data_IF_592191943813
#
_entry.id   IF_592191943813
#
_cell.length_a   1.000
_cell.length_b   1.000
_cell.length_c   1.000
_cell.angle_alpha   90.00
_cell.angle_beta   90.00
_cell.angle_gamma   90.00
#
_symmetry.space_group_name_H-M   'P 1'
#
loop_
_entity.id
_entity.type
_entity.pdbx_description
1 polymer ?
2 polymer ?
3 polymer ?
4 polymer ?
5 polymer ?
6 non-polymer ?
7 non-polymer ?
8 water ?
#
loop_
_entity_poly.entity_id
_entity_poly.type
_entity_poly.pdbx_seq_one_letter_code
_entity_poly.pdbx_strand_id
2 'polydeoxyribonucleotide' '(DA)(DC)(DA)(DA)(DC)(DA)(DG)(DA)(DT)(DG)(DA)(DT)(DG)(DG)(DA)(DG)(DC)(DT)' ?
3 'polydeoxyribonucleotide' '(DG)(DC)(DC)(DT)(DT)(DG)(DC)(DT)(DT)(DG)(DG)(DA)(DC)(DA)(DT)(DC)(DT)(DT)' ?
4 'polydeoxyribonucleotide' '(DA)(DG)(DC)(DT)(DC)(DC)(DA)(DT)(DC)(DA)(DA)(DG)(DC)(DA)(DA)(DG)(DG)(DC)' ?
5 'polydeoxyribonucleotide' '(DA)(DA)(DG)(DA)(DT)(DG)(DT)(DC)(DC)(DA)(DT)(DC)(DT)(DG)(DT)(DT)(DG)(DT)' ?
#
# COMPACT_ATOMS: atom_id res chain seq x y z
N UNK A 2 -24.20 -5.74 -15.46
CA UNK A 2 -24.37 -4.82 -16.58
C UNK A 2 -23.11 -4.04 -16.98
N UNK A 3 -23.14 -3.48 -18.18
CA UNK A 3 -21.96 -2.85 -18.78
C UNK A 3 -21.56 -1.57 -18.04
N UNK A 4 -20.28 -1.42 -17.79
CA UNK A 4 -19.81 -0.25 -17.04
C UNK A 4 -19.88 1.01 -17.90
N UNK A 5 -20.66 1.99 -17.47
CA UNK A 5 -20.72 3.26 -18.18
C UNK A 5 -20.04 4.39 -17.42
N UNK A 6 -19.49 4.14 -16.24
CA UNK A 6 -18.85 5.19 -15.48
C UNK A 6 -17.45 5.48 -15.99
N UNK A 7 -16.63 6.00 -15.07
CA UNK A 7 -15.22 6.18 -15.36
C UNK A 7 -14.47 4.90 -15.05
N UNK A 8 -13.43 4.64 -15.85
CA UNK A 8 -12.59 3.45 -15.68
C UNK A 8 -11.13 3.88 -15.57
N UNK A 9 -10.44 3.43 -14.51
CA UNK A 9 -9.02 3.69 -14.30
C UNK A 9 -8.28 2.36 -14.27
N UNK A 10 -7.08 2.34 -14.83
CA UNK A 10 -6.21 1.19 -14.73
C UNK A 10 -4.84 1.60 -14.23
N UNK A 11 -4.26 0.75 -13.37
CA UNK A 11 -3.00 1.05 -12.68
C UNK A 11 -1.99 -0.06 -12.94
N UNK A 12 -0.85 0.30 -13.50
CA UNK A 12 0.34 -0.52 -13.41
C UNK A 12 1.08 -0.07 -12.17
N UNK A 13 1.13 -0.87 -11.09
CA UNK A 13 1.61 -0.38 -9.80
C UNK A 13 3.12 -0.39 -9.61
N UNK A 14 3.91 -0.85 -10.61
CA UNK A 14 5.35 -0.91 -10.47
C UNK A 14 5.96 0.49 -10.35
N UNK A 15 7.23 0.56 -9.96
CA UNK A 15 7.76 1.87 -9.62
C UNK A 15 8.02 2.73 -10.85
N UNK A 16 8.08 2.12 -12.03
CA UNK A 16 8.05 2.90 -13.28
C UNK A 16 6.73 2.65 -14.01
N UNK A 17 5.67 2.47 -13.24
CA UNK A 17 4.35 2.21 -13.76
C UNK A 17 3.59 3.48 -14.07
N UNK A 18 2.28 3.34 -14.22
CA UNK A 18 1.48 4.46 -14.68
C UNK A 18 0.01 4.18 -14.35
N UNK A 19 -0.82 5.19 -14.63
CA UNK A 19 -2.26 5.15 -14.40
C UNK A 19 -2.91 5.72 -15.64
N UNK A 20 -3.91 5.03 -16.15
CA UNK A 20 -4.66 5.47 -17.30
C UNK A 20 -6.09 5.76 -16.86
N UNK A 21 -6.68 6.81 -17.44
CA UNK A 21 -8.02 7.28 -17.08
C UNK A 21 -8.85 7.35 -18.34
N UNK A 22 -9.89 6.52 -18.42
CA UNK A 22 -10.79 6.49 -19.56
C UNK A 22 -12.10 7.12 -19.12
N UNK A 23 -12.39 8.31 -19.64
CA UNK A 23 -13.72 8.83 -19.44
C UNK A 23 -14.58 8.54 -20.66
N UNK A 24 -15.88 8.28 -20.48
CA UNK A 24 -16.74 8.00 -21.64
C UNK A 24 -16.94 9.27 -22.45
N UNK A 25 -16.86 9.13 -23.77
CA UNK A 25 -17.09 10.20 -24.73
C UNK A 25 -15.99 11.26 -24.72
N UNK A 26 -14.85 10.99 -24.09
CA UNK A 26 -13.75 11.94 -24.01
C UNK A 26 -12.44 11.21 -24.23
N UNK A 27 -11.38 11.94 -24.63
CA UNK A 27 -10.14 11.26 -25.01
C UNK A 27 -9.46 10.63 -23.84
N UNK A 28 -8.78 9.48 -24.02
CA UNK A 28 -8.09 8.81 -22.92
C UNK A 28 -6.88 9.61 -22.48
N UNK A 29 -6.50 9.42 -21.22
CA UNK A 29 -5.33 10.07 -20.66
C UNK A 29 -4.46 9.06 -19.95
N UNK A 30 -3.16 9.34 -19.90
CA UNK A 30 -2.23 8.44 -19.23
C UNK A 30 -1.17 9.29 -18.51
N UNK A 31 -0.81 8.85 -17.31
CA UNK A 31 0.08 9.57 -16.41
C UNK A 31 1.14 8.63 -15.86
N UNK A 32 2.40 9.05 -15.88
CA UNK A 32 3.41 8.24 -15.20
C UNK A 32 3.24 8.38 -13.69
N UNK A 33 3.55 7.30 -12.98
CA UNK A 33 3.45 7.33 -11.51
C UNK A 33 4.51 8.26 -10.93
N UNK A 34 4.13 9.20 -10.05
CA UNK A 34 5.13 10.05 -9.40
C UNK A 34 6.01 9.27 -8.43
N UNK A 35 7.29 9.66 -8.34
CA UNK A 35 8.22 8.93 -7.49
C UNK A 35 9.13 9.91 -6.75
N UNK A 36 10.00 9.36 -5.90
CA UNK A 36 10.96 10.15 -5.12
C UNK A 36 12.33 9.48 -5.12
N UNK A 37 13.35 10.30 -4.89
CA UNK A 37 14.68 9.82 -4.52
C UNK A 37 14.69 9.62 -3.01
N UNK A 38 14.63 8.38 -2.56
CA UNK A 38 14.60 8.05 -1.14
C UNK A 38 15.88 7.32 -0.78
N UNK A 39 16.52 7.75 0.30
CA UNK A 39 17.83 7.23 0.67
C UNK A 39 17.70 5.93 1.46
N UNK A 40 18.35 4.87 0.97
CA UNK A 40 18.34 3.56 1.63
C UNK A 40 19.70 2.90 1.52
N UNK A 43 22.55 3.80 -1.45
CA UNK A 43 22.24 5.21 -1.30
C UNK A 43 20.80 5.54 -1.61
N UNK A 44 20.44 5.58 -2.89
CA UNK A 44 19.18 6.16 -3.35
C UNK A 44 18.47 5.20 -4.30
N UNK A 45 17.14 5.10 -4.16
CA UNK A 45 16.33 4.44 -5.19
C UNK A 45 14.96 5.12 -5.27
N UNK A 46 14.19 4.71 -6.27
CA UNK A 46 12.89 5.31 -6.56
C UNK A 46 11.80 4.63 -5.75
N UNK A 47 11.02 5.43 -5.03
CA UNK A 47 9.80 4.94 -4.43
C UNK A 47 8.62 5.73 -4.97
N UNK A 48 7.47 5.08 -5.05
CA UNK A 48 6.24 5.80 -5.35
C UNK A 48 6.06 6.92 -4.34
N UNK A 49 5.54 8.04 -4.83
CA UNK A 49 5.28 9.24 -4.03
C UNK A 49 3.79 9.24 -3.68
N UNK A 50 3.45 8.74 -2.49
CA UNK A 50 2.04 8.67 -2.09
C UNK A 50 1.37 10.04 -2.14
N UNK A 51 2.07 11.08 -1.68
CA UNK A 51 1.45 12.40 -1.60
C UNK A 51 1.12 12.93 -2.99
N UNK A 52 2.03 12.75 -3.95
CA UNK A 52 1.74 13.27 -5.29
C UNK A 52 0.68 12.42 -5.98
N UNK A 53 0.65 11.12 -5.69
CA UNK A 53 -0.39 10.26 -6.23
C UNK A 53 -1.76 10.76 -5.78
N UNK A 54 -1.96 10.91 -4.47
CA UNK A 54 -3.26 11.35 -3.98
C UNK A 54 -3.65 12.70 -4.61
N UNK A 55 -2.67 13.59 -4.83
CA UNK A 55 -3.04 14.85 -5.43
C UNK A 55 -3.26 14.68 -6.94
N UNK A 56 -2.60 13.72 -7.57
CA UNK A 56 -2.97 13.38 -8.94
C UNK A 56 -4.41 12.85 -9.02
N UNK A 57 -4.77 11.97 -8.09
CA UNK A 57 -6.13 11.39 -8.05
C UNK A 57 -7.16 12.49 -7.75
N UNK A 58 -6.80 13.42 -6.86
CA UNK A 58 -7.69 14.54 -6.47
C UNK A 58 -7.97 15.43 -7.69
N UNK A 59 -6.95 15.62 -8.54
CA UNK A 59 -7.06 16.48 -9.75
C UNK A 59 -8.13 15.93 -10.70
N UNK A 60 -8.24 14.60 -10.81
CA UNK A 60 -9.24 13.95 -11.70
C UNK A 60 -10.67 14.33 -11.30
N UNK A 61 -10.92 14.44 -9.99
CA UNK A 61 -12.27 14.79 -9.44
C UNK A 61 -13.30 13.78 -9.96
N UNK A 62 -12.95 12.48 -9.94
CA UNK A 62 -13.82 11.40 -10.41
C UNK A 62 -14.97 11.16 -9.43
N UNK A 63 -16.08 10.54 -9.85
CA UNK A 63 -17.21 10.25 -8.97
C UNK A 63 -16.85 9.17 -7.94
N UNK A 64 -17.59 9.09 -6.84
CA UNK A 64 -17.30 8.12 -5.78
C UNK A 64 -17.53 6.71 -6.32
N UNK A 65 -16.71 5.78 -5.85
CA UNK A 65 -16.87 4.40 -6.27
C UNK A 65 -16.54 4.14 -7.72
N UNK A 66 -15.84 5.08 -8.37
CA UNK A 66 -15.25 4.84 -9.69
C UNK A 66 -14.38 3.59 -9.64
N UNK A 67 -14.64 2.65 -10.55
CA UNK A 67 -13.89 1.40 -10.54
C UNK A 67 -12.46 1.61 -11.02
N UNK A 68 -11.52 1.02 -10.28
CA UNK A 68 -10.11 1.06 -10.64
C UNK A 68 -9.56 -0.36 -10.65
N UNK A 69 -8.91 -0.71 -11.76
CA UNK A 69 -8.36 -2.04 -11.99
C UNK A 69 -6.85 -1.94 -11.76
N UNK A 70 -6.35 -2.70 -10.79
CA UNK A 70 -4.94 -2.63 -10.40
C UNK A 70 -4.28 -3.95 -10.77
N UNK A 71 -3.18 -3.89 -11.52
CA UNK A 71 -2.52 -5.13 -11.88
C UNK A 71 -1.98 -5.79 -10.62
N UNK A 72 -2.27 -7.08 -10.48
CA UNK A 72 -1.89 -7.86 -9.31
C UNK A 72 -0.73 -8.74 -9.76
N UNK A 73 0.49 -8.34 -9.45
CA UNK A 73 1.65 -9.01 -10.01
C UNK A 73 2.42 -9.76 -8.92
N UNK A 74 3.21 -10.69 -9.38
CA UNK A 74 3.69 -11.78 -8.57
C UNK A 74 5.11 -12.10 -9.02
N UNK A 75 6.13 -11.74 -8.24
CA UNK A 75 7.51 -11.87 -8.73
C UNK A 75 7.88 -13.33 -8.89
N UNK A 76 9.04 -13.58 -9.61
CA UNK A 76 9.46 -14.96 -9.80
C UNK A 76 10.33 -15.39 -8.64
N UNK A 77 10.39 -16.70 -8.36
CA UNK A 77 11.28 -17.18 -7.28
C UNK A 77 12.71 -16.66 -7.42
N UNK A 78 13.23 -16.53 -8.64
CA UNK A 78 14.60 -16.07 -8.84
C UNK A 78 14.79 -14.55 -8.69
N UNK A 79 13.72 -13.77 -8.50
CA UNK A 79 13.92 -12.33 -8.34
C UNK A 79 14.37 -12.00 -6.91
N UNK A 80 15.24 -11.01 -6.79
CA UNK A 80 15.81 -10.70 -5.48
C UNK A 80 14.76 -10.33 -4.45
N UNK A 81 15.11 -10.52 -3.16
CA UNK A 81 14.18 -10.19 -2.09
C UNK A 81 13.84 -8.71 -2.08
N UNK A 82 14.80 -7.85 -2.43
CA UNK A 82 14.48 -6.43 -2.48
C UNK A 82 13.32 -6.17 -3.45
N UNK A 83 13.36 -6.84 -4.59
CA UNK A 83 12.31 -6.67 -5.57
C UNK A 83 11.01 -7.25 -5.12
N UNK A 84 11.04 -8.32 -4.32
CA UNK A 84 9.80 -8.79 -3.69
C UNK A 84 9.26 -7.69 -2.76
N UNK A 85 10.13 -7.00 -2.03
CA UNK A 85 9.66 -5.98 -1.10
C UNK A 85 9.01 -4.81 -1.85
N UNK A 86 9.75 -4.28 -2.81
CA UNK A 86 9.26 -3.18 -3.67
C UNK A 86 7.95 -3.60 -4.31
N UNK A 87 7.86 -4.84 -4.80
CA UNK A 87 6.60 -5.29 -5.40
C UNK A 87 5.44 -5.16 -4.44
N UNK A 88 5.58 -5.69 -3.23
CA UNK A 88 4.50 -5.58 -2.26
C UNK A 88 4.20 -4.14 -1.89
N UNK A 89 5.22 -3.29 -1.88
CA UNK A 89 5.06 -1.90 -1.46
C UNK A 89 4.21 -1.11 -2.45
N UNK A 90 4.53 -1.18 -3.74
CA UNK A 90 3.77 -0.40 -4.70
C UNK A 90 2.34 -0.88 -4.80
N UNK A 91 2.15 -2.18 -4.79
CA UNK A 91 0.80 -2.73 -4.79
C UNK A 91 0.03 -2.30 -3.54
N UNK A 92 0.63 -2.48 -2.36
CA UNK A 92 -0.05 -2.15 -1.13
C UNK A 92 -0.33 -0.67 -0.99
N UNK A 93 0.63 0.16 -1.42
CA UNK A 93 0.37 1.59 -1.43
C UNK A 93 -0.78 1.97 -2.37
N UNK A 94 -0.80 1.41 -3.59
CA UNK A 94 -1.88 1.75 -4.52
C UNK A 94 -3.25 1.34 -3.98
N UNK A 95 -3.40 0.10 -3.55
CA UNK A 95 -4.67 -0.30 -2.95
C UNK A 95 -5.04 0.63 -1.79
N UNK A 96 -4.09 0.93 -0.91
CA UNK A 96 -4.37 1.77 0.23
C UNK A 96 -4.87 3.15 -0.17
N UNK A 97 -4.14 3.82 -1.06
CA UNK A 97 -4.58 5.14 -1.51
C UNK A 97 -5.97 5.05 -2.14
N UNK A 98 -6.15 4.13 -3.09
CA UNK A 98 -7.42 4.06 -3.80
C UNK A 98 -8.57 3.74 -2.87
N UNK A 99 -8.38 2.75 -1.99
CA UNK A 99 -9.46 2.40 -1.08
C UNK A 99 -9.77 3.58 -0.17
N UNK A 100 -8.73 4.19 0.40
CA UNK A 100 -8.92 5.34 1.27
C UNK A 100 -9.45 6.56 0.52
N UNK A 101 -9.44 6.54 -0.81
CA UNK A 101 -9.93 7.66 -1.60
C UNK A 101 -11.32 7.42 -2.16
N UNK A 102 -11.97 6.32 -1.78
CA UNK A 102 -13.33 6.12 -2.22
C UNK A 102 -13.49 5.39 -3.53
N UNK A 103 -12.39 4.96 -4.15
CA UNK A 103 -12.48 4.16 -5.36
C UNK A 103 -12.86 2.73 -5.04
N UNK A 104 -13.60 2.11 -5.96
CA UNK A 104 -13.81 0.67 -5.94
C UNK A 104 -12.63 0.00 -6.64
N UNK A 105 -11.93 -0.90 -5.93
CA UNK A 105 -10.64 -1.42 -6.39
C UNK A 105 -10.79 -2.88 -6.79
N UNK A 106 -10.42 -3.19 -8.04
CA UNK A 106 -10.43 -4.56 -8.55
C UNK A 106 -9.01 -5.02 -8.90
N UNK A 107 -8.42 -5.99 -8.20
CA UNK A 107 -7.14 -6.54 -8.64
C UNK A 107 -7.31 -7.36 -9.90
N UNK A 108 -6.36 -7.23 -10.81
CA UNK A 108 -6.39 -7.95 -12.08
C UNK A 108 -5.13 -8.78 -12.26
N UNK A 109 -5.20 -10.10 -12.27
CA UNK A 109 -4.02 -10.90 -12.63
C UNK A 109 -3.47 -10.49 -13.98
N UNK A 110 -2.15 -10.35 -14.04
CA UNK A 110 -1.46 -9.99 -15.27
C UNK A 110 -1.90 -10.84 -16.45
N UNK A 111 -2.23 -12.10 -16.20
CA UNK A 111 -2.65 -13.00 -17.27
C UNK A 111 -4.00 -12.60 -17.84
N UNK A 112 -4.89 -12.03 -17.03
CA UNK A 112 -6.22 -11.73 -17.53
C UNK A 112 -6.18 -10.67 -18.64
N UNK A 113 -5.51 -9.55 -18.40
CA UNK A 113 -5.55 -8.49 -19.41
C UNK A 113 -4.69 -8.88 -20.61
N UNK A 114 -3.55 -9.53 -20.37
CA UNK A 114 -2.77 -10.04 -21.50
C UNK A 114 -3.57 -11.04 -22.33
N UNK A 115 -4.52 -11.74 -21.70
CA UNK A 115 -5.34 -12.71 -22.41
C UNK A 115 -6.27 -12.02 -23.41
N UNK A 116 -6.96 -10.96 -22.98
CA UNK A 116 -7.92 -10.32 -23.87
C UNK A 116 -7.28 -9.77 -25.12
N UNK A 117 -6.01 -9.38 -25.07
CA UNK A 117 -5.37 -8.74 -26.21
C UNK A 117 -4.44 -9.67 -26.98
N UNK A 118 -4.55 -10.98 -26.78
CA UNK A 118 -3.81 -11.97 -27.57
C UNK A 118 -2.31 -11.74 -27.50
N UNK A 119 -1.80 -11.57 -26.27
CA UNK A 119 -0.35 -11.35 -26.03
C UNK A 119 0.27 -12.64 -25.49
N UNK A 120 0.47 -13.62 -26.38
CA UNK A 120 1.04 -14.96 -26.06
C UNK A 120 2.57 -14.94 -26.16
N UNK A 121 3.20 -16.12 -26.13
CA UNK A 121 4.68 -16.20 -26.22
C UNK A 121 5.09 -15.59 -27.57
N UNK A 122 4.40 -15.97 -28.64
CA UNK A 122 4.65 -15.36 -29.97
C UNK A 122 4.04 -13.96 -29.87
N UNK A 123 4.68 -12.94 -30.44
CA UNK A 123 4.15 -11.55 -30.32
C UNK A 123 3.90 -11.25 -28.83
N UNK A 124 4.96 -11.35 -28.01
CA UNK A 124 4.91 -11.17 -26.53
C UNK A 124 4.54 -9.74 -26.13
N UNK A 125 3.99 -9.61 -24.93
CA UNK A 125 3.51 -8.32 -24.35
C UNK A 125 4.67 -7.33 -24.23
N UNK A 126 5.85 -7.81 -23.85
CA UNK A 126 7.02 -6.91 -23.67
C UNK A 126 7.35 -6.23 -25.01
N UNK A 127 7.29 -6.99 -26.11
CA UNK A 127 7.65 -6.46 -27.45
C UNK A 127 6.46 -5.79 -28.15
N UNK A 128 5.21 -6.14 -27.80
CA UNK A 128 4.11 -5.60 -28.60
C UNK A 128 2.98 -4.92 -27.86
N UNK A 129 3.03 -4.86 -26.53
CA UNK A 129 1.92 -4.26 -25.79
C UNK A 129 1.84 -2.76 -26.06
N UNK A 130 2.99 -2.10 -26.22
CA UNK A 130 2.97 -0.69 -26.59
C UNK A 130 2.27 -0.50 -27.92
N UNK A 131 2.56 -1.38 -28.86
CA UNK A 131 1.95 -1.21 -30.16
C UNK A 131 0.45 -1.44 -30.09
N UNK A 132 0.03 -2.44 -29.31
CA UNK A 132 -1.40 -2.70 -29.14
C UNK A 132 -2.09 -1.47 -28.56
N UNK A 133 -1.56 -0.92 -27.46
CA UNK A 133 -2.15 0.28 -26.87
C UNK A 133 -2.23 1.41 -27.88
N UNK A 134 -1.22 1.53 -28.74
CA UNK A 134 -1.19 2.62 -29.73
C UNK A 134 -2.41 2.59 -30.64
N UNK A 135 -2.72 1.42 -31.20
CA UNK A 135 -3.81 1.33 -32.16
C UNK A 135 -5.18 1.29 -31.51
N UNK A 136 -5.27 0.98 -30.21
CA UNK A 136 -6.56 1.13 -29.54
C UNK A 136 -6.82 2.59 -29.20
N UNK A 137 -5.77 3.31 -28.78
CA UNK A 137 -5.86 4.73 -28.45
C UNK A 137 -4.89 5.55 -29.30
N UNK A 138 -5.21 5.82 -30.57
CA UNK A 138 -4.26 6.57 -31.42
C UNK A 138 -3.92 7.96 -30.90
N UNK A 139 -4.82 8.60 -30.14
CA UNK A 139 -4.57 9.98 -29.67
C UNK A 139 -3.36 10.06 -28.74
N UNK A 140 -2.93 8.95 -28.14
CA UNK A 140 -1.80 8.98 -27.21
C UNK A 140 -0.59 8.24 -27.75
N UNK A 141 -0.58 7.95 -29.05
CA UNK A 141 0.48 7.09 -29.56
C UNK A 141 1.84 7.80 -29.48
N UNK A 142 1.82 9.14 -29.44
CA UNK A 142 3.04 9.90 -29.26
C UNK A 142 3.70 9.59 -27.92
N UNK A 143 2.90 9.36 -26.88
CA UNK A 143 3.47 9.05 -25.54
C UNK A 143 3.92 7.59 -25.43
N UNK A 144 3.67 6.76 -26.45
CA UNK A 144 4.02 5.31 -26.39
C UNK A 144 5.17 4.94 -27.34
N UNK A 145 5.90 5.92 -27.87
CA UNK A 145 6.94 5.63 -28.89
C UNK A 145 8.27 5.15 -28.27
N UNK A 146 8.35 4.88 -26.97
CA UNK A 146 9.63 4.46 -26.41
C UNK A 146 9.48 3.21 -25.56
N UNK A 147 10.58 2.46 -25.45
CA UNK A 147 10.57 1.26 -24.60
C UNK A 147 10.16 1.63 -23.17
N UNK A 148 10.75 2.69 -22.61
CA UNK A 148 10.41 3.06 -21.24
C UNK A 148 8.95 3.41 -21.06
N UNK A 149 8.16 3.49 -22.14
CA UNK A 149 6.74 3.79 -22.02
C UNK A 149 5.88 2.55 -21.89
N UNK A 150 6.52 1.36 -21.85
CA UNK A 150 5.82 0.11 -21.56
C UNK A 150 4.82 0.28 -20.42
N UNK A 151 5.22 0.93 -19.34
CA UNK A 151 4.30 1.14 -18.23
C UNK A 151 3.03 1.87 -18.64
N UNK A 152 3.18 2.94 -19.43
CA UNK A 152 2.00 3.69 -19.86
C UNK A 152 1.06 2.78 -20.62
N UNK A 153 1.63 1.92 -21.48
CA UNK A 153 0.82 1.04 -22.31
C UNK A 153 0.07 0.02 -21.47
N UNK A 154 0.73 -0.58 -20.48
CA UNK A 154 0.06 -1.54 -19.62
C UNK A 154 -1.11 -0.90 -18.89
N UNK A 155 -0.89 0.28 -18.31
CA UNK A 155 -1.97 0.97 -17.62
C UNK A 155 -3.15 1.21 -18.55
N UNK A 156 -2.87 1.54 -19.81
CA UNK A 156 -3.94 1.75 -20.78
C UNK A 156 -4.68 0.45 -21.04
N UNK A 157 -3.93 -0.65 -21.23
CA UNK A 157 -4.56 -1.92 -21.58
C UNK A 157 -5.24 -2.56 -20.38
N UNK A 158 -4.75 -2.28 -19.17
CA UNK A 158 -5.46 -2.70 -17.97
C UNK A 158 -6.79 -1.97 -17.88
N UNK A 159 -6.79 -0.68 -18.19
CA UNK A 159 -8.04 0.08 -18.18
C UNK A 159 -8.99 -0.39 -19.29
N UNK A 160 -8.49 -0.58 -20.51
CA UNK A 160 -9.39 -1.04 -21.56
C UNK A 160 -9.87 -2.47 -21.33
N UNK A 161 -9.12 -3.27 -20.56
CA UNK A 161 -9.63 -4.54 -20.09
C UNK A 161 -10.79 -4.33 -19.13
N UNK A 162 -10.53 -3.63 -18.01
CA UNK A 162 -11.55 -3.45 -16.99
C UNK A 162 -12.81 -2.80 -17.54
N UNK A 163 -12.65 -1.91 -18.52
CA UNK A 163 -13.81 -1.27 -19.13
C UNK A 163 -14.80 -2.31 -19.64
N UNK A 164 -14.30 -3.42 -20.16
CA UNK A 164 -15.17 -4.45 -20.72
C UNK A 164 -15.80 -5.38 -19.72
N UNK A 165 -15.31 -5.39 -18.49
CA UNK A 165 -15.87 -6.23 -17.42
C UNK A 165 -17.22 -5.68 -16.98
N UNK A 166 -18.29 -6.46 -17.15
CA UNK A 166 -19.60 -6.06 -16.66
C UNK A 166 -19.58 -5.90 -15.14
N UNK A 167 -20.31 -4.91 -14.64
CA UNK A 167 -20.36 -4.65 -13.20
C UNK A 167 -21.76 -4.81 -12.64
N UNK A 168 -21.88 -4.67 -11.32
CA UNK A 168 -23.16 -4.58 -10.63
C UNK A 168 -23.23 -3.28 -9.82
N UNK B 6 -1.73 17.96 18.65
CA UNK B 6 -1.75 17.39 19.98
C UNK B 6 -1.78 15.87 20.03
N UNK B 7 -2.38 15.26 19.00
CA UNK B 7 -2.64 13.83 19.01
C UNK B 7 -1.45 13.05 18.46
N UNK B 8 -1.27 11.83 18.97
CA UNK B 8 -0.19 10.95 18.54
C UNK B 8 -0.73 9.55 18.28
N UNK B 9 -0.42 9.03 17.09
CA UNK B 9 -0.78 7.67 16.68
C UNK B 9 0.50 6.91 16.40
N UNK B 10 0.58 5.67 16.89
CA UNK B 10 1.67 4.77 16.52
C UNK B 10 1.11 3.54 15.83
N UNK B 11 1.84 3.02 14.84
CA UNK B 11 1.38 1.91 14.00
C UNK B 11 2.50 0.87 13.86
N UNK B 12 2.21 -0.35 14.26
CA UNK B 12 2.99 -1.50 13.86
C UNK B 12 2.36 -2.06 12.58
N UNK B 13 3.06 -2.03 11.44
CA UNK B 13 2.40 -2.27 10.14
C UNK B 13 2.31 -3.72 9.69
N UNK B 14 2.66 -4.72 10.50
CA UNK B 14 2.71 -6.07 9.95
C UNK B 14 1.39 -6.80 10.20
N UNK B 15 1.28 -8.01 9.63
CA UNK B 15 -0.02 -8.62 9.42
C UNK B 15 -0.77 -8.86 10.71
N UNK B 16 -0.07 -8.94 11.84
CA UNK B 16 -0.73 -8.98 13.14
C UNK B 16 -0.19 -7.87 14.04
N UNK B 17 -0.11 -6.67 13.48
CA UNK B 17 0.31 -5.48 14.19
C UNK B 17 -0.86 -4.72 14.77
N UNK B 18 -0.59 -3.49 15.16
CA UNK B 18 -1.58 -2.73 15.87
C UNK B 18 -1.41 -1.25 15.54
N UNK B 19 -2.37 -0.45 16.01
CA UNK B 19 -2.33 1.00 15.94
C UNK B 19 -2.67 1.50 17.33
N UNK B 20 -1.85 2.39 17.86
CA UNK B 20 -2.08 2.99 19.17
C UNK B 20 -2.41 4.48 19.01
N UNK B 21 -3.30 4.97 19.85
CA UNK B 21 -3.83 6.33 19.72
C UNK B 21 -3.75 7.02 21.08
N UNK B 22 -3.01 8.12 21.13
CA UNK B 22 -2.77 8.89 22.35
C UNK B 22 -3.47 10.23 22.18
N UNK B 23 -4.54 10.47 22.99
CA UNK B 23 -5.25 11.74 22.99
C UNK B 23 -4.84 12.55 24.20
N UNK B 24 -4.87 13.88 24.12
CA UNK B 24 -4.74 14.69 25.34
C UNK B 24 -6.06 14.65 26.13
N UNK B 25 -5.96 14.34 27.42
CA UNK B 25 -7.07 14.33 28.38
C UNK B 25 -8.01 13.14 28.20
N UNK B 26 -7.61 12.13 27.44
CA UNK B 26 -8.39 10.90 27.42
C UNK B 26 -7.42 9.74 27.54
N UNK B 27 -7.85 8.64 28.16
CA UNK B 27 -6.96 7.50 28.33
C UNK B 27 -6.47 6.95 27.00
N UNK B 28 -5.36 6.24 26.97
CA UNK B 28 -4.81 5.76 25.70
C UNK B 28 -5.55 4.53 25.21
N UNK B 29 -5.42 4.28 23.91
CA UNK B 29 -6.13 3.16 23.29
C UNK B 29 -5.22 2.44 22.32
N UNK B 30 -5.43 1.13 22.22
CA UNK B 30 -4.75 0.32 21.22
C UNK B 30 -5.78 -0.57 20.53
N UNK B 31 -5.59 -0.78 19.23
CA UNK B 31 -6.46 -1.56 18.38
C UNK B 31 -5.63 -2.55 17.56
N UNK B 32 -6.12 -3.77 17.46
CA UNK B 32 -5.51 -4.76 16.56
C UNK B 32 -5.81 -4.40 15.11
N UNK B 33 -4.85 -4.62 14.24
CA UNK B 33 -5.07 -4.26 12.84
C UNK B 33 -6.04 -5.22 12.19
N UNK B 34 -7.13 -4.74 11.62
CA UNK B 34 -8.12 -5.65 11.02
C UNK B 34 -7.51 -6.35 9.82
N UNK B 35 -7.82 -7.63 9.68
CA UNK B 35 -7.31 -8.41 8.55
C UNK B 35 -8.43 -9.23 7.96
N UNK B 36 -8.35 -9.44 6.66
CA UNK B 36 -9.17 -10.41 5.97
C UNK B 36 -8.27 -11.57 5.51
N UNK B 37 -8.89 -12.62 4.98
CA UNK B 37 -8.19 -13.79 4.49
C UNK B 37 -8.28 -13.82 2.98
N UNK B 38 -7.13 -13.85 2.31
CA UNK B 38 -7.08 -13.86 0.82
C UNK B 38 -6.56 -15.22 0.37
N UNK B 39 -6.89 -15.64 -0.85
CA UNK B 39 -6.44 -16.95 -1.39
C UNK B 39 -5.29 -16.73 -2.38
N UNK B 40 -4.08 -17.09 -1.96
CA UNK B 40 -2.86 -16.95 -2.83
C UNK B 40 -2.28 -18.34 -3.05
N UNK B 41 -2.09 -18.75 -4.30
CA UNK B 41 -1.55 -20.09 -4.59
C UNK B 41 -2.42 -21.15 -3.95
N UNK B 42 -1.81 -22.05 -3.18
CA UNK B 42 -2.58 -23.10 -2.45
C UNK B 42 -2.63 -22.70 -0.98
N UNK B 43 -3.84 -22.57 -0.42
CA UNK B 43 -3.99 -22.15 0.98
C UNK B 43 -4.44 -20.70 1.05
N UNK B 44 -4.52 -20.14 2.25
CA UNK B 44 -4.99 -18.73 2.39
C UNK B 44 -3.95 -17.89 3.14
N UNK B 45 -3.84 -16.61 2.78
CA UNK B 45 -2.88 -15.68 3.43
C UNK B 45 -3.70 -14.58 4.14
N UNK B 46 -3.21 -14.09 5.28
CA UNK B 46 -3.89 -13.02 5.99
C UNK B 46 -3.29 -11.69 5.56
N UNK B 47 -4.14 -10.80 5.08
CA UNK B 47 -3.71 -9.47 4.69
C UNK B 47 -4.49 -8.44 5.48
N UNK B 48 -3.85 -7.31 5.72
CA UNK B 48 -4.54 -6.13 6.16
C UNK B 48 -5.76 -5.84 5.29
N UNK B 49 -6.88 -5.53 5.96
CA UNK B 49 -8.15 -5.13 5.36
C UNK B 49 -8.20 -3.60 5.27
N UNK B 50 -7.89 -3.05 4.09
CA UNK B 50 -7.81 -1.59 3.96
C UNK B 50 -9.16 -0.92 4.21
N UNK B 51 -10.25 -1.55 3.77
CA UNK B 51 -11.56 -0.97 4.04
C UNK B 51 -11.76 -0.77 5.54
N UNK B 52 -11.42 -1.78 6.34
CA UNK B 52 -11.68 -1.68 7.76
C UNK B 52 -10.75 -0.67 8.42
N UNK B 53 -9.51 -0.57 7.96
CA UNK B 53 -8.57 0.42 8.48
C UNK B 53 -9.07 1.84 8.23
N UNK B 54 -9.53 2.13 7.01
CA UNK B 54 -10.08 3.45 6.73
C UNK B 54 -11.20 3.78 7.72
N UNK B 55 -12.15 2.84 7.87
CA UNK B 55 -13.24 3.07 8.81
C UNK B 55 -12.69 3.32 10.22
N UNK B 56 -11.67 2.58 10.63
CA UNK B 56 -11.10 2.78 11.97
C UNK B 56 -10.59 4.20 12.14
N UNK B 57 -9.75 4.67 11.22
CA UNK B 57 -9.21 6.02 11.31
C UNK B 57 -10.31 7.05 11.35
N UNK B 58 -11.33 6.87 10.51
CA UNK B 58 -12.38 7.87 10.46
C UNK B 58 -13.11 7.94 11.79
N UNK B 59 -13.25 6.82 12.48
CA UNK B 59 -13.88 6.82 13.80
C UNK B 59 -13.08 7.62 14.82
N UNK B 60 -11.77 7.77 14.64
CA UNK B 60 -10.98 8.52 15.62
C UNK B 60 -11.41 9.98 15.66
N UNK B 61 -11.77 10.53 14.50
CA UNK B 61 -12.13 11.95 14.36
C UNK B 61 -11.00 12.83 14.87
N UNK B 62 -9.79 12.50 14.44
CA UNK B 62 -8.58 13.19 14.85
C UNK B 62 -8.44 14.46 14.04
N UNK B 63 -7.70 15.45 14.56
CA UNK B 63 -7.51 16.69 13.80
C UNK B 63 -6.85 16.43 12.46
N UNK B 64 -7.07 17.38 11.53
CA UNK B 64 -6.48 17.28 10.21
C UNK B 64 -4.97 17.20 10.33
N UNK B 65 -4.35 16.36 9.51
CA UNK B 65 -2.89 16.32 9.49
C UNK B 65 -2.25 15.91 10.79
N UNK B 66 -2.91 15.03 11.54
CA UNK B 66 -2.33 14.46 12.74
C UNK B 66 -1.12 13.59 12.39
N UNK B 67 -0.10 13.63 13.25
CA UNK B 67 1.17 12.95 13.00
C UNK B 67 1.08 11.48 13.37
N UNK B 68 1.39 10.59 12.42
CA UNK B 68 1.36 9.15 12.64
C UNK B 68 2.78 8.61 12.42
N UNK B 69 3.32 7.96 13.45
CA UNK B 69 4.61 7.31 13.37
C UNK B 69 4.41 5.86 12.95
N UNK B 70 5.09 5.46 11.87
CA UNK B 70 4.93 4.11 11.34
C UNK B 70 6.27 3.39 11.41
N UNK B 71 6.29 2.24 12.07
CA UNK B 71 7.48 1.39 12.15
C UNK B 71 7.93 1.00 10.76
N UNK B 72 9.21 1.21 10.48
CA UNK B 72 9.75 0.79 9.19
C UNK B 72 10.03 -0.70 9.12
N UNK B 73 9.51 -1.33 8.06
CA UNK B 73 9.79 -2.73 7.68
C UNK B 73 11.22 -2.90 7.15
N UNK B 74 12.07 -3.64 7.88
CA UNK B 74 13.45 -3.91 7.47
C UNK B 74 13.81 -5.40 7.67
N UNK B 75 13.43 -6.28 6.76
CA UNK B 75 13.63 -7.71 6.99
C UNK B 75 15.07 -8.16 6.79
N UNK B 76 15.38 -9.35 7.37
CA UNK B 76 16.74 -9.88 7.29
C UNK B 76 16.95 -10.63 5.97
N UNK B 77 18.19 -10.68 5.50
CA UNK B 77 18.54 -11.55 4.37
C UNK B 77 18.00 -12.97 4.46
N UNK B 78 18.16 -13.62 5.62
CA UNK B 78 17.71 -15.00 5.79
C UNK B 78 16.19 -15.19 5.63
N UNK B 79 15.41 -14.12 5.65
CA UNK B 79 13.95 -14.24 5.54
C UNK B 79 13.48 -14.51 4.12
N UNK B 80 12.51 -15.39 3.98
CA UNK B 80 11.90 -15.70 2.69
C UNK B 80 11.43 -14.51 1.88
N UNK B 81 11.49 -14.66 0.55
CA UNK B 81 10.98 -13.65 -0.38
C UNK B 81 9.54 -13.24 -0.08
N UNK B 82 8.69 -14.22 0.24
CA UNK B 82 7.29 -13.88 0.51
C UNK B 82 7.17 -12.90 1.67
N UNK B 83 8.00 -13.10 2.71
CA UNK B 83 7.96 -12.21 3.84
C UNK B 83 8.51 -10.84 3.50
N UNK B 84 9.51 -10.79 2.62
CA UNK B 84 9.91 -9.48 2.11
C UNK B 84 8.72 -8.79 1.44
N UNK B 85 7.97 -9.52 0.62
CA UNK B 85 6.82 -8.95 -0.07
C UNK B 85 5.75 -8.46 0.91
N UNK B 86 5.35 -9.31 1.87
CA UNK B 86 4.37 -8.88 2.88
C UNK B 86 4.85 -7.65 3.64
N UNK B 87 6.12 -7.65 4.05
CA UNK B 87 6.70 -6.47 4.66
C UNK B 87 6.45 -5.20 3.86
N UNK B 88 6.81 -5.21 2.58
CA UNK B 88 6.59 -4.03 1.76
C UNK B 88 5.11 -3.71 1.61
N UNK B 89 4.27 -4.74 1.56
CA UNK B 89 2.84 -4.54 1.36
C UNK B 89 2.19 -3.83 2.54
N UNK B 90 2.37 -4.38 3.75
CA UNK B 90 1.80 -3.75 4.95
C UNK B 90 2.29 -2.33 5.12
N UNK B 91 3.60 -2.12 4.93
CA UNK B 91 4.16 -0.80 5.06
C UNK B 91 3.53 0.16 4.05
N UNK B 92 3.54 -0.22 2.78
CA UNK B 92 3.05 0.67 1.73
C UNK B 92 1.55 0.92 1.82
N UNK B 93 0.79 -0.08 2.27
CA UNK B 93 -0.63 0.11 2.46
C UNK B 93 -0.94 1.10 3.57
N UNK B 94 -0.36 0.88 4.76
CA UNK B 94 -0.54 1.86 5.83
C UNK B 94 -0.12 3.24 5.38
N UNK B 95 1.02 3.35 4.68
CA UNK B 95 1.42 4.68 4.22
C UNK B 95 0.39 5.25 3.25
N UNK B 96 -0.13 4.43 2.34
CA UNK B 96 -1.12 4.89 1.39
C UNK B 96 -2.40 5.39 2.04
N UNK B 97 -3.02 4.53 2.84
CA UNK B 97 -4.21 4.93 3.60
C UNK B 97 -3.98 6.23 4.34
N UNK B 98 -2.89 6.29 5.13
CA UNK B 98 -2.66 7.40 6.03
C UNK B 98 -2.49 8.70 5.27
N UNK B 99 -1.66 8.69 4.23
CA UNK B 99 -1.42 9.90 3.46
C UNK B 99 -2.71 10.33 2.76
N UNK B 100 -3.44 9.37 2.20
CA UNK B 100 -4.67 9.72 1.49
C UNK B 100 -5.75 10.20 2.43
N UNK B 101 -5.69 9.79 3.70
CA UNK B 101 -6.65 10.28 4.68
C UNK B 101 -6.23 11.59 5.30
N UNK B 102 -5.11 12.18 4.85
CA UNK B 102 -4.68 13.49 5.33
C UNK B 102 -3.78 13.50 6.55
N UNK B 103 -3.38 12.34 7.08
CA UNK B 103 -2.46 12.32 8.21
C UNK B 103 -1.04 12.68 7.75
N UNK B 104 -0.20 13.02 8.71
CA UNK B 104 1.19 13.39 8.46
C UNK B 104 2.07 12.20 8.89
N UNK B 105 2.64 11.51 7.90
CA UNK B 105 3.37 10.24 8.16
C UNK B 105 4.86 10.47 8.41
N UNK B 106 5.38 9.89 9.49
CA UNK B 106 6.83 9.93 9.82
C UNK B 106 7.31 8.49 10.02
N UNK B 107 8.22 7.96 9.18
CA UNK B 107 8.72 6.59 9.33
C UNK B 107 9.65 6.49 10.55
N UNK B 108 9.50 5.43 11.33
CA UNK B 108 10.35 5.23 12.54
C UNK B 108 10.98 3.83 12.50
N UNK B 109 12.30 3.69 12.72
CA UNK B 109 12.95 2.37 12.75
C UNK B 109 12.63 1.67 14.07
N UNK B 110 12.75 0.33 14.08
CA UNK B 110 12.46 -0.48 15.31
C UNK B 110 13.40 -0.07 16.45
N UNK B 111 14.65 0.28 16.14
CA UNK B 111 15.67 0.70 17.15
C UNK B 111 15.43 2.12 17.68
N UNK B 112 14.53 2.90 17.05
CA UNK B 112 14.30 4.30 17.44
C UNK B 112 13.82 4.40 18.91
N UNK B 113 12.94 3.50 19.35
CA UNK B 113 12.45 3.56 20.76
C UNK B 113 13.52 3.13 21.77
N UNK B 114 14.57 2.44 21.32
CA UNK B 114 15.64 2.01 22.25
C UNK B 114 16.32 3.27 22.82
N UNK B 115 16.55 4.29 21.99
CA UNK B 115 17.26 5.50 22.46
C UNK B 115 16.54 6.10 23.66
N UNK B 116 15.20 6.14 23.63
CA UNK B 116 14.40 6.69 24.75
C UNK B 116 14.29 5.63 25.86
N UNK B 117 13.79 4.44 25.51
CA UNK B 117 13.73 3.34 26.50
C UNK B 117 14.69 2.22 26.08
N UNK B 118 15.77 2.11 26.85
CA UNK B 118 16.92 1.17 26.71
C UNK B 118 16.47 -0.27 26.42
N UNK B 119 17.08 -0.89 25.40
CA UNK B 119 16.87 -2.32 25.04
C UNK B 119 18.23 -2.86 24.57
N UNK B 120 18.49 -4.17 24.74
CA UNK B 120 19.80 -4.73 24.33
C UNK B 120 19.64 -6.13 23.72
N UNK B 121 20.64 -6.59 22.97
CA UNK B 121 20.62 -7.96 22.38
C UNK B 121 20.61 -8.95 23.55
N UNK B 122 21.44 -8.69 24.57
CA UNK B 122 21.44 -9.51 25.82
C UNK B 122 20.16 -9.10 26.57
N UNK B 123 19.53 -10.03 27.30
CA UNK B 123 18.22 -9.73 27.94
C UNK B 123 17.29 -9.21 26.82
N UNK B 124 17.18 -10.01 25.75
CA UNK B 124 16.41 -9.71 24.52
C UNK B 124 14.91 -9.66 24.79
N UNK B 125 14.15 -9.02 23.89
CA UNK B 125 12.69 -8.82 24.08
C UNK B 125 11.90 -10.09 23.73
N UNK B 126 12.03 -11.14 24.53
CA UNK B 126 11.14 -12.31 24.30
C UNK B 126 9.75 -11.84 24.72
N UNK B 127 9.70 -11.18 25.90
CA UNK B 127 8.48 -10.60 26.51
C UNK B 127 8.81 -9.21 27.07
N UNK B 128 10.02 -8.71 26.79
CA UNK B 128 10.51 -7.42 27.35
C UNK B 128 9.66 -6.22 26.88
N UNK B 129 9.28 -6.20 25.60
CA UNK B 129 8.50 -5.06 25.04
C UNK B 129 7.16 -4.91 25.77
N UNK B 130 6.42 -6.00 25.91
CA UNK B 130 5.12 -5.99 26.58
C UNK B 130 5.24 -5.46 28.01
N UNK B 131 6.42 -5.62 28.63
CA UNK B 131 6.62 -5.12 29.99
C UNK B 131 6.82 -3.60 30.00
N UNK B 132 7.61 -3.08 29.06
CA UNK B 132 7.83 -1.64 28.97
C UNK B 132 6.53 -0.92 28.65
N UNK B 133 5.72 -1.48 27.75
CA UNK B 133 4.46 -0.86 27.36
C UNK B 133 3.43 -0.93 28.49
N UNK B 134 3.37 -2.03 29.23
CA UNK B 134 2.43 -2.10 30.35
C UNK B 134 2.90 -1.30 31.55
N UNK B 135 4.19 -0.98 31.64
CA UNK B 135 4.65 0.04 32.58
C UNK B 135 4.13 1.42 32.16
N UNK B 136 4.36 1.79 30.88
CA UNK B 136 4.07 3.14 30.41
C UNK B 136 2.58 3.41 30.23
N UNK B 137 1.76 2.36 30.14
CA UNK B 137 0.33 2.48 29.88
C UNK B 137 -0.42 1.48 30.75
N UNK B 138 -0.38 1.66 32.06
CA UNK B 138 -1.04 0.70 32.95
C UNK B 138 -2.54 0.56 32.72
N UNK B 139 -3.17 1.53 32.03
CA UNK B 139 -4.58 1.37 31.65
C UNK B 139 -4.78 0.06 30.91
N UNK B 140 -3.86 -0.25 29.99
CA UNK B 140 -4.00 -1.36 29.05
C UNK B 140 -3.18 -2.60 29.43
N UNK B 141 -2.71 -2.70 30.68
CA UNK B 141 -1.94 -3.87 31.09
C UNK B 141 -2.74 -5.15 30.87
N UNK B 142 -4.07 -5.04 30.88
CA UNK B 142 -4.94 -6.19 30.71
C UNK B 142 -4.79 -6.80 29.31
N UNK B 143 -4.79 -5.96 28.28
CA UNK B 143 -4.74 -6.43 26.90
C UNK B 143 -3.32 -6.66 26.40
N UNK B 144 -2.37 -6.87 27.32
CA UNK B 144 -0.99 -7.12 26.95
C UNK B 144 -0.44 -8.40 27.58
N UNK B 145 -1.27 -9.20 28.23
CA UNK B 145 -0.77 -10.29 29.06
C UNK B 145 -0.49 -11.58 28.29
N UNK B 146 -0.78 -11.63 27.00
CA UNK B 146 -0.46 -12.79 26.17
C UNK B 146 0.62 -12.43 25.16
N UNK B 147 1.48 -13.41 24.86
CA UNK B 147 2.61 -13.25 23.92
C UNK B 147 2.11 -12.68 22.59
N UNK B 148 0.95 -13.15 22.12
CA UNK B 148 0.39 -12.66 20.87
C UNK B 148 0.32 -11.14 20.84
N UNK B 149 0.41 -10.48 22.00
CA UNK B 149 0.15 -9.06 22.13
C UNK B 149 1.40 -8.20 21.92
N UNK B 150 2.49 -8.83 21.45
CA UNK B 150 3.67 -8.07 21.01
C UNK B 150 3.30 -6.88 20.12
N UNK B 151 2.43 -7.10 19.12
CA UNK B 151 2.10 -6.01 18.20
C UNK B 151 1.42 -4.84 18.89
N UNK B 152 0.54 -5.12 19.84
CA UNK B 152 -0.06 -4.00 20.56
C UNK B 152 1.00 -3.23 21.34
N UNK B 153 1.95 -3.94 21.97
CA UNK B 153 2.99 -3.27 22.73
C UNK B 153 3.85 -2.41 21.83
N UNK B 154 4.15 -2.95 20.64
CA UNK B 154 4.96 -2.26 19.66
C UNK B 154 4.30 -0.96 19.19
N UNK B 155 3.00 -1.01 18.91
CA UNK B 155 2.26 0.19 18.51
C UNK B 155 2.33 1.25 19.60
N UNK B 156 2.01 0.86 20.83
CA UNK B 156 2.13 1.77 21.97
C UNK B 156 3.52 2.38 22.05
N UNK B 157 4.55 1.54 21.99
CA UNK B 157 5.90 2.06 22.17
C UNK B 157 6.33 2.98 21.04
N UNK B 158 5.89 2.74 19.81
CA UNK B 158 6.17 3.71 18.76
C UNK B 158 5.46 5.03 19.07
N UNK B 159 4.19 4.95 19.46
CA UNK B 159 3.44 6.13 19.87
C UNK B 159 4.18 6.91 20.96
N UNK B 160 4.72 6.22 21.97
CA UNK B 160 5.40 6.92 23.07
C UNK B 160 6.69 7.57 22.62
N UNK B 161 7.36 6.99 21.63
CA UNK B 161 8.54 7.62 21.05
C UNK B 161 8.16 8.88 20.29
N UNK B 162 7.17 8.76 19.40
CA UNK B 162 6.67 9.93 18.71
C UNK B 162 6.29 11.05 19.66
N UNK B 163 5.48 10.73 20.67
CA UNK B 163 5.05 11.77 21.61
C UNK B 163 6.26 12.41 22.29
N UNK B 164 7.25 11.60 22.68
CA UNK B 164 8.46 12.12 23.30
C UNK B 164 9.52 12.60 22.32
#
# INVERSE_FOLDING_TARGET
AHMNAGWVIGVDPDTSGALALLKPNQPPQVFDSPHLKVLVGKGVRKRLDAKAIVQLLKSFEAPIGTTVYVEQSTPYPQDGKQGWWSGGFGYGMWIGILVASGFSVIPVPSSAWKSEFQLTKERSNKDYSRQVASQLFPSLSSLLKRKKDHGRAEALLIAAYGKGIKINSDS
AHMNAGWVIGVDPDTSGALALLKPNQPPQVFDSPHLKVLVGKGVRKRLDAKAIVQLLKSFEAPIGTTVYVEQSTPYPQDGKQGWWSGGFGYGMWIGILVASGFSVIPVPSSAWKSEFQLTKERSNKDYSRQVASQLFPSLSSLLKRKKDHGRAEALLIAAYGKGIKINSDS
#
